data_IF_481907234737
#
_entry.id   IF_481907234737
#
_cell.length_a   1.000
_cell.length_b   1.000
_cell.length_c   1.000
_cell.angle_alpha   90.00
_cell.angle_beta   90.00
_cell.angle_gamma   90.00
#
_symmetry.space_group_name_H-M   'P 1'
#
loop_
_entity.id
_entity.type
_entity.pdbx_description
1 polymer ?
#
# COMPACT_ATOMS: atom_id res chain seq x y z
N UNK A 1 8.89 -11.24 -11.40
CA UNK A 1 7.93 -10.71 -11.90
C UNK A 1 7.66 -9.86 -10.59
N UNK A 2 7.85 -8.84 -9.76
CA UNK A 2 7.76 -8.41 -8.42
C UNK A 2 6.21 -7.91 -8.28
N UNK A 3 5.04 -8.68 -7.22
CA UNK A 3 3.50 -8.07 -7.63
C UNK A 3 3.40 -7.72 -6.10
N UNK A 4 2.77 -5.91 -6.35
CA UNK A 4 2.66 -5.59 -5.71
C UNK A 4 1.12 -5.66 -4.71
N UNK A 5 0.78 -5.47 -3.91
CA UNK A 5 -0.47 -6.04 -2.98
C UNK A 5 -0.89 -4.70 -2.14
N UNK A 6 -2.04 -4.17 -2.45
CA UNK A 6 -2.50 -3.35 -1.50
C UNK A 6 -3.68 -3.51 -0.16
N UNK A 7 -3.54 -3.45 1.20
CA UNK A 7 -3.77 -3.62 2.29
C UNK A 7 -4.47 -2.06 2.72
N UNK A 8 -5.89 -2.48 2.59
CA UNK A 8 -6.88 -0.83 3.14
C UNK A 8 -7.18 -1.20 4.73
N UNK A 9 -6.97 -0.41 5.67
CA UNK A 9 -7.21 -0.01 6.89
C UNK A 9 -8.49 -0.33 7.19
N UNK A 10 -9.63 0.29 5.96
CA UNK A 10 -10.99 0.67 6.74
C UNK A 10 -12.19 -0.60 6.70
N UNK A 11 -11.21 -1.69 5.04
CA UNK A 11 -12.64 -2.72 4.56
C UNK A 11 -11.70 -3.82 4.72
N UNK A 12 -10.53 -4.05 5.74
CA UNK A 12 -9.78 -4.61 5.70
C UNK A 12 -9.21 -5.50 4.35
N UNK A 13 -9.53 -4.85 3.04
CA UNK A 13 -9.18 -5.88 1.98
C UNK A 13 -7.96 -5.88 1.49
N UNK A 14 -8.11 -6.90 0.66
CA UNK A 14 -6.43 -7.12 0.15
C UNK A 14 -6.72 -6.98 -1.73
N UNK A 15 -6.20 -5.82 -2.32
CA UNK A 15 -5.79 -5.86 -3.79
C UNK A 15 -5.62 -7.00 -4.69
N UNK A 16 -6.20 -6.41 -5.72
CA UNK A 16 -5.36 -7.58 -6.99
C UNK A 16 -3.82 -7.42 -6.69
N UNK A 17 -3.09 -8.38 -7.09
CA UNK A 17 -1.69 -8.06 -7.71
C UNK A 17 -1.53 -7.18 -8.41
N UNK A 18 -0.33 -6.29 -8.55
CA UNK A 18 -0.54 -4.75 -9.66
C UNK A 18 1.21 -4.57 -9.50
N UNK A 19 1.40 -4.10 -10.63
CA UNK A 19 2.55 -3.08 -11.01
C UNK A 19 3.04 -2.35 -10.08
N UNK A 20 3.94 -1.93 -9.46
CA UNK A 20 4.65 -0.94 -8.79
C UNK A 20 4.13 0.53 -8.84
N UNK A 21 3.86 0.39 -10.38
CA UNK A 21 3.22 1.90 -10.67
C UNK A 21 1.69 2.24 -10.69
N UNK A 22 1.05 0.91 -11.02
CA UNK A 22 -0.53 0.93 -10.38
C UNK A 22 -0.82 1.07 -8.78
N UNK A 23 0.42 0.07 -7.97
CA UNK A 23 0.05 0.25 -6.61
C UNK A 23 0.18 1.78 -5.68
N UNK A 24 1.70 2.47 -6.65
CA UNK A 24 1.53 4.15 -6.35
C UNK A 24 0.81 4.64 -6.76
N UNK A 25 -0.38 4.94 -7.76
CA UNK A 25 -1.52 5.44 -8.33
C UNK A 25 -2.76 5.11 -7.52
N UNK A 26 -3.16 3.69 -6.85
CA UNK A 26 -3.76 2.87 -5.94
C UNK A 26 -3.72 3.47 -4.84
N UNK A 27 -2.51 3.60 -4.16
CA UNK A 27 -1.84 4.47 -2.59
C UNK A 27 -2.53 5.99 -2.88
N UNK A 28 -2.25 6.71 -3.45
CA UNK A 28 -1.98 7.97 -3.79
C UNK A 28 -3.96 8.32 -3.94
N UNK A 29 -4.98 7.50 -4.70
CA UNK A 29 -6.36 7.56 -4.53
C UNK A 29 -7.24 7.41 -3.50
N UNK A 30 -6.30 6.63 -2.92
CA UNK A 30 -7.03 6.13 -1.03
C UNK A 30 -6.46 7.23 -0.53
N UNK A 31 -5.16 7.56 -0.09
CA UNK A 31 -5.01 9.05 0.42
C UNK A 31 -5.93 10.35 0.52
N UNK A 32 -6.10 10.10 -1.26
CA UNK A 32 -7.32 11.67 -1.20
C UNK A 32 -8.61 11.19 -1.03
N UNK A 33 -9.25 9.75 -0.40
CA UNK A 33 -10.10 9.46 0.12
C UNK A 33 -10.32 9.22 1.80
N UNK A 34 -8.68 9.90 2.25
CA UNK A 34 -8.88 9.10 3.95
C UNK A 34 -8.83 8.42 4.11
N UNK A 35 -8.42 7.11 3.32
CA UNK A 35 -7.94 5.88 3.58
C UNK A 35 -7.03 5.52 3.76
N UNK A 36 -6.46 4.97 5.14
CA UNK A 36 -4.96 4.32 5.73
C UNK A 36 -4.89 3.18 4.74
N UNK A 37 -3.85 3.09 3.99
CA UNK A 37 -3.49 1.76 3.37
C UNK A 37 -2.12 1.77 3.28
N UNK A 38 -1.60 -0.22 3.08
CA UNK A 38 -0.39 -0.29 3.30
C UNK A 38 -0.24 -1.21 1.85
N UNK A 39 1.19 -0.74 1.29
CA UNK A 39 1.65 -1.62 0.27
C UNK A 39 2.14 -2.77 0.80
N UNK A 40 2.23 -4.20 0.22
CA UNK A 40 3.01 -5.50 0.16
C UNK A 40 3.59 -5.07 -0.85
N UNK A 41 4.90 -6.07 -1.28
CA UNK A 41 5.43 -6.79 -2.14
C UNK A 41 6.59 -7.32 -1.76
N UNK A 42 6.01 -8.70 -2.58
CA UNK A 42 6.96 -9.74 -2.55
C UNK A 42 8.76 -9.36 -2.79
N UNK A 43 9.78 -10.02 -2.04
CA UNK A 43 11.20 -10.13 -1.67
C UNK A 43 11.99 -9.00 -1.60
N UNK A 44 11.28 -8.48 -0.14
CA UNK A 44 11.70 -7.83 0.88
C UNK A 44 11.29 -7.38 1.96
N UNK A 45 10.86 -8.11 3.30
CA UNK A 45 10.70 -6.72 4.54
C UNK A 45 11.14 -5.45 4.85
N UNK A 46 10.59 -4.66 3.75
CA UNK A 46 10.56 -3.38 3.80
C UNK A 46 9.52 -2.53 5.49
N UNK A 47 10.94 -2.83 6.39
CA UNK A 47 10.87 -1.99 7.42
C UNK A 47 10.57 -0.79 7.69
N UNK A 48 9.41 -0.01 7.24
CA UNK A 48 8.58 1.18 7.17
C UNK A 48 8.91 1.72 8.62
N UNK A 49 9.52 1.76 9.02
CA UNK A 49 9.33 3.24 10.25
C UNK A 49 9.01 4.38 10.29
N UNK A 50 7.69 4.52 10.08
CA UNK A 50 6.98 6.16 10.33
C UNK A 50 7.47 6.58 11.96
N UNK A 51 8.48 7.42 11.46
CA UNK A 51 8.58 8.08 12.29
C UNK A 51 7.17 9.31 12.69
N UNK A 52 6.44 9.34 13.88
CA UNK A 52 5.56 9.71 14.40
C UNK A 52 5.80 11.28 13.87
N UNK A 53 5.22 11.94 13.15
CA UNK A 53 5.51 13.55 13.47
C UNK A 53 4.75 14.04 14.57
N UNK A 54 5.35 15.01 15.35
CA UNK A 54 5.16 15.42 16.23
C UNK A 54 4.24 16.76 16.41
#
# INVERSE_FOLDING_TARGET
MNKYIIIRSDTKSISSPMSKKEALKTMKSYDRQGISSLIIYENKEINLNFSKVR
#
